data_IF_448442681335
#
_entry.id   IF_448442681335
#
_cell.length_a   1.000
_cell.length_b   1.000
_cell.length_c   1.000
_cell.angle_alpha   90.00
_cell.angle_beta   90.00
_cell.angle_gamma   90.00
#
_symmetry.space_group_name_H-M   'P 1'
#
loop_
_entity.id
_entity.type
_entity.pdbx_description
1 polymer ?
#
# COMPACT_ATOMS: atom_id res chain seq x y z
N UNK A 1 -0.43 -15.33 48.07
CA UNK A 1 -0.80 -16.24 46.90
C UNK A 1 -1.89 -15.08 46.29
N UNK A 2 -3.07 -15.17 46.69
CA UNK A 2 -4.20 -14.45 45.54
C UNK A 2 -3.81 -13.13 45.24
N UNK A 3 -2.88 -12.43 45.78
CA UNK A 3 -2.26 -11.01 45.11
C UNK A 3 -1.24 -11.05 43.60
N UNK A 4 -0.42 -11.89 43.96
CA UNK A 4 0.28 -12.59 42.65
C UNK A 4 -0.26 -12.96 41.47
N UNK A 5 -1.36 -13.95 41.54
CA UNK A 5 -2.60 -14.25 40.45
C UNK A 5 -3.23 -13.01 39.93
N UNK A 6 -3.69 -12.23 41.23
CA UNK A 6 -4.34 -10.78 40.74
C UNK A 6 -3.37 -9.86 39.64
N UNK A 7 -2.10 -9.82 40.22
CA UNK A 7 -0.76 -9.17 39.26
C UNK A 7 -0.80 -9.66 38.43
N UNK A 8 -0.49 -11.22 38.15
CA UNK A 8 -0.40 -11.81 36.88
C UNK A 8 -1.80 -11.99 35.91
N UNK A 9 -2.75 -11.80 36.32
CA UNK A 9 -4.07 -11.44 35.98
C UNK A 9 -4.41 -10.13 34.85
N UNK A 10 -3.35 -8.89 35.54
CA UNK A 10 -3.64 -7.71 35.51
C UNK A 10 -2.67 -7.47 34.68
N UNK A 11 -0.99 -8.16 34.36
CA UNK A 11 -0.13 -7.76 33.52
C UNK A 11 -0.97 -8.67 32.40
N UNK A 12 -1.54 -9.42 32.21
CA UNK A 12 -1.97 -10.40 31.19
C UNK A 12 -2.87 -9.57 30.43
N UNK A 13 -3.36 -8.47 31.33
CA UNK A 13 -5.03 -8.00 30.53
C UNK A 13 -4.13 -6.59 29.85
N UNK A 14 -2.57 -6.08 30.11
CA UNK A 14 -2.72 -4.70 30.10
C UNK A 14 -1.48 -5.10 28.66
N UNK A 15 -1.55 -6.12 27.77
CA UNK A 15 -1.09 -6.57 26.93
C UNK A 15 -1.83 -6.36 25.87
N UNK A 16 -3.03 -5.99 25.81
CA UNK A 16 -3.59 -5.46 24.71
C UNK A 16 -3.05 -4.29 23.68
N UNK A 17 -2.70 -4.77 22.32
CA UNK A 17 -2.18 -3.71 20.92
C UNK A 17 -3.71 -3.23 20.49
N UNK A 18 -3.18 -1.64 19.97
CA UNK A 18 -4.20 -0.65 19.47
C UNK A 18 -4.62 -0.89 18.10
N UNK A 19 -5.44 -0.85 18.13
CA UNK A 19 -6.53 -1.29 16.67
C UNK A 19 -7.12 0.20 16.32
N UNK A 20 -6.61 0.45 15.05
CA UNK A 20 -7.32 1.51 13.61
C UNK A 20 -8.46 0.95 12.54
N UNK A 21 -9.41 1.19 12.16
CA UNK A 21 -10.76 0.77 11.17
C UNK A 21 -10.23 1.85 10.02
N UNK A 22 -10.24 1.33 8.92
CA UNK A 22 -10.38 2.68 7.60
C UNK A 22 -11.70 1.58 6.69
N UNK A 23 -12.55 2.53 6.27
CA UNK A 23 -13.27 2.22 5.28
C UNK A 23 -12.64 1.71 4.01
N UNK A 24 -13.71 0.15 3.75
CA UNK A 24 -13.14 -0.16 2.97
C UNK A 24 -12.23 -1.23 2.77
N UNK A 25 -10.91 -1.12 3.90
CA UNK A 25 -10.02 -1.85 4.23
C UNK A 25 -9.57 -2.57 5.26
N UNK A 26 -10.37 -2.24 5.86
CA UNK A 26 -11.24 -2.69 7.03
C UNK A 26 -9.56 -2.28 8.81
N UNK A 27 -9.55 -3.53 9.50
CA UNK A 27 -8.66 -3.06 10.49
C UNK A 27 -7.74 -3.55 10.88
N UNK A 28 -6.55 -2.78 11.32
CA UNK A 28 -4.88 -3.26 11.47
C UNK A 28 -4.38 -2.50 13.04
N UNK A 29 -4.24 -3.70 13.52
CA UNK A 29 -3.87 -3.78 15.00
C UNK A 29 -2.16 -3.76 15.17
N UNK A 30 -1.85 -3.27 16.56
CA UNK A 30 -0.21 -3.21 15.91
C UNK A 30 0.48 -4.21 17.18
N UNK A 31 -0.88 -5.40 17.40
CA UNK A 31 -0.30 -6.57 17.83
C UNK A 31 0.31 -7.50 16.90
N UNK A 32 1.54 -8.29 17.98
CA UNK A 32 2.16 -9.22 17.35
C UNK A 32 1.53 -10.28 16.10
N UNK A 33 1.51 -10.36 15.06
CA UNK A 33 3.14 -10.07 14.41
C UNK A 33 3.52 -8.82 13.55
N UNK A 34 2.47 -7.49 14.28
CA UNK A 34 2.92 -6.53 13.05
C UNK A 34 3.37 -5.27 13.80
N UNK A 35 3.97 -5.87 15.32
CA UNK A 35 5.13 -4.78 16.23
C UNK A 35 5.35 -5.70 17.58
N UNK A 36 5.97 -5.64 18.16
CA UNK A 36 6.42 -6.00 19.41
C UNK A 36 7.29 -7.38 19.22
N UNK A 37 7.69 -7.57 18.01
CA UNK A 37 8.63 -8.54 18.07
C UNK A 37 10.03 -8.21 18.02
N UNK A 38 11.27 -9.08 18.14
CA UNK A 38 12.63 -8.75 17.67
C UNK A 38 12.83 -7.95 16.67
N UNK A 39 12.14 -8.13 15.34
CA UNK A 39 12.25 -7.75 14.00
C UNK A 39 11.49 -6.71 13.68
N UNK A 40 10.76 -6.45 14.51
CA UNK A 40 9.55 -4.82 14.26
C UNK A 40 9.61 -4.69 15.73
N UNK A 41 10.19 -4.38 16.63
CA UNK A 41 10.10 -3.95 18.03
C UNK A 41 8.95 -2.73 18.70
N UNK A 42 8.74 -1.59 17.71
CA UNK A 42 8.43 -0.48 17.21
C UNK A 42 6.57 -0.95 17.03
N UNK A 43 5.89 -0.15 18.04
CA UNK A 43 4.44 -0.29 18.16
C UNK A 43 4.36 0.88 17.24
N UNK A 44 3.90 0.39 15.96
CA UNK A 44 3.13 1.52 15.06
C UNK A 44 2.13 0.82 13.88
N UNK A 45 0.47 1.55 14.26
CA UNK A 45 -0.44 1.55 13.11
C UNK A 45 0.18 2.46 11.94
N UNK A 46 -0.59 1.37 10.51
CA UNK A 46 -0.41 2.77 9.73
C UNK A 46 -1.05 4.18 9.47
N UNK A 47 -0.25 4.86 8.35
CA UNK A 47 -1.25 6.16 8.48
C UNK A 47 -2.89 5.98 7.90
N UNK A 48 -3.45 7.03 8.02
CA UNK A 48 -4.51 7.25 7.41
C UNK A 48 -4.83 7.03 5.92
N UNK A 49 -5.51 6.43 4.89
CA UNK A 49 -5.42 6.56 3.11
C UNK A 49 -5.28 7.76 3.06
N UNK A 50 -6.09 8.74 3.20
CA UNK A 50 -5.95 9.87 2.59
C UNK A 50 -4.51 10.78 3.04
N UNK A 51 -4.22 10.24 4.03
CA UNK A 51 -2.22 10.86 4.30
C UNK A 51 -0.95 10.37 3.78
N UNK A 52 -1.69 8.80 3.13
CA UNK A 52 -0.85 7.78 2.19
C UNK A 52 -1.00 8.51 0.78
N UNK A 53 -2.24 8.94 0.58
CA UNK A 53 -2.37 9.10 -0.69
C UNK A 53 -2.34 8.37 -2.29
N UNK A 54 -2.84 7.32 -2.38
CA UNK A 54 -2.49 6.14 -3.00
C UNK A 54 -2.91 6.75 -4.54
N UNK A 55 -2.37 6.94 -5.13
CA UNK A 55 -2.55 7.25 -6.56
C UNK A 55 -2.65 6.43 -7.14
N UNK A 56 -3.56 5.79 -8.27
CA UNK A 56 -3.21 4.46 -9.63
C UNK A 56 -2.84 5.40 -10.64
N UNK A 57 -1.95 5.45 -11.42
CA UNK A 57 -1.55 5.98 -12.62
C UNK A 57 -1.69 5.17 -13.76
N UNK A 58 -2.50 5.09 -15.01
CA UNK A 58 -3.01 3.79 -15.53
C UNK A 58 -1.86 4.35 -17.11
N UNK A 59 -1.12 3.61 -17.70
CA UNK A 59 -0.16 4.04 -18.92
C UNK A 59 -0.86 2.46 -19.64
N UNK A 60 -1.10 3.12 -21.08
CA UNK A 60 -1.37 1.65 -22.02
C UNK A 60 -0.82 2.11 -23.41
N UNK A 61 -0.24 1.11 -23.90
CA UNK A 61 -0.10 1.29 -25.47
C UNK A 61 -0.59 1.96 -26.28
N UNK A 62 -2.24 2.13 -26.34
CA UNK A 62 -3.14 3.18 -26.43
C UNK A 62 -2.80 4.63 -26.65
N UNK A 63 -2.25 4.79 -25.35
CA UNK A 63 -1.94 6.05 -25.17
C UNK A 63 -0.47 7.07 -24.94
N UNK A 64 0.02 6.02 -25.59
CA UNK A 64 1.50 6.09 -24.95
C UNK A 64 2.38 7.67 -25.86
N UNK A 65 1.71 7.75 -26.74
CA UNK A 65 1.86 9.29 -27.29
C UNK A 65 1.85 10.80 -26.51
N UNK A 66 0.98 10.62 -26.03
CA UNK A 66 0.18 11.85 -25.66
C UNK A 66 0.35 12.23 -24.00
N UNK A 67 0.78 11.43 -22.91
CA UNK A 67 1.69 11.47 -21.99
C UNK A 67 0.23 11.79 -20.93
N UNK A 68 -0.87 11.61 -21.66
CA UNK A 68 -2.67 11.46 -20.53
C UNK A 68 -2.58 10.16 -19.43
N UNK A 69 -1.92 10.82 -18.40
CA UNK A 69 -1.52 9.42 -16.96
C UNK A 69 -3.39 9.67 -16.80
N UNK A 70 -4.19 8.90 -17.14
CA UNK A 70 -5.46 8.36 -16.21
C UNK A 70 -4.79 7.99 -15.44
N UNK A 71 -5.53 8.70 -14.15
CA UNK A 71 -5.83 8.25 -12.23
C UNK A 71 -7.24 7.77 -12.54
N UNK A 72 -6.87 6.57 -11.53
CA UNK A 72 -7.72 5.23 -11.52
C UNK A 72 -8.12 5.59 -10.42
N UNK A 73 -9.60 5.64 -9.73
CA UNK A 73 -10.03 5.38 -8.72
C UNK A 73 -10.54 3.77 -8.58
N UNK A 74 -9.76 3.28 -7.34
CA UNK A 74 -10.48 2.02 -6.83
C UNK A 74 -12.20 1.82 -5.91
N UNK A 75 -12.10 3.32 -5.64
CA UNK A 75 -13.55 3.47 -5.29
C UNK A 75 -14.52 3.70 -6.61
N UNK A 76 -14.36 4.46 -7.47
CA UNK A 76 -15.19 4.87 -8.44
C UNK A 76 -15.04 3.92 -9.92
N UNK A 77 -15.53 3.19 -10.34
CA UNK A 77 -15.34 1.95 -10.85
C UNK A 77 -15.91 2.70 -12.64
N UNK A 78 -15.95 4.15 -12.64
CA UNK A 78 -16.18 4.75 -14.01
C UNK A 78 -14.83 5.09 -14.52
N UNK A 79 -14.18 5.34 -13.57
CA UNK A 79 -12.21 5.59 -14.04
C UNK A 79 -12.39 4.92 -14.54
N UNK A 80 -12.34 4.15 -14.66
CA UNK A 80 -11.90 2.33 -15.13
C UNK A 80 -12.54 2.21 -16.57
N UNK A 81 -14.06 2.04 -16.48
CA UNK A 81 -14.48 1.98 -17.75
C UNK A 81 -14.44 3.88 -19.00
N UNK A 82 -13.63 4.25 -18.09
CA UNK A 82 -13.74 5.81 -19.14
C UNK A 82 -12.08 5.64 -19.79
N UNK A 83 -11.22 4.94 -19.56
CA UNK A 83 -10.11 4.78 -19.43
C UNK A 83 -9.87 3.97 -20.34
N UNK A 84 -8.23 3.47 -20.58
CA UNK A 84 -8.14 3.04 -22.09
C UNK A 84 -7.64 1.02 -21.48
N UNK A 85 -7.97 0.67 -20.38
CA UNK A 85 -7.99 -0.57 -19.55
C UNK A 85 -8.61 -0.86 -20.42
N UNK A 86 -8.27 -2.22 -20.94
CA UNK A 86 -8.75 -3.56 -21.48
C UNK A 86 -8.49 -5.02 -20.92
N UNK A 87 -9.42 -5.90 -20.31
CA UNK A 87 -9.06 -6.67 -19.53
C UNK A 87 -9.18 -7.88 -20.20
N UNK A 88 -9.05 -7.94 -20.94
CA UNK A 88 -8.26 -8.73 -22.47
C UNK A 88 -7.30 -8.59 -22.27
N UNK A 89 -6.14 -8.11 -22.11
CA UNK A 89 -4.66 -7.59 -21.64
C UNK A 89 -4.09 -7.65 -20.33
N UNK A 90 -3.11 -8.46 -20.22
CA UNK A 90 -2.36 -8.35 -19.16
C UNK A 90 -2.54 -7.05 -18.79
N UNK A 91 -2.77 -6.91 -17.09
CA UNK A 91 -2.53 -5.71 -16.00
C UNK A 91 -1.11 -5.97 -15.75
N UNK A 92 0.11 -5.21 -15.25
CA UNK A 92 1.48 -5.25 -14.33
C UNK A 92 0.92 -3.79 -13.72
N UNK A 93 1.32 -4.05 -12.36
CA UNK A 93 1.67 -3.52 -11.17
C UNK A 93 3.05 -2.88 -11.37
N UNK A 94 3.11 -1.58 -11.12
CA UNK A 94 4.40 -1.19 -10.35
C UNK A 94 4.39 -0.50 -9.28
N UNK A 95 5.25 -0.55 -8.35
CA UNK A 95 5.05 0.67 -6.85
C UNK A 95 6.39 0.91 -6.48
N UNK A 96 6.89 1.60 -6.65
CA UNK A 96 7.86 2.25 -5.85
C UNK A 96 8.53 2.01 -4.93
N UNK A 97 9.26 2.91 -4.36
CA UNK A 97 9.62 2.49 -2.88
C UNK A 97 10.69 3.83 -2.58
N UNK A 98 12.00 3.60 -1.39
CA UNK A 98 12.60 4.50 -1.08
C UNK A 98 12.67 5.51 -1.22
N UNK A 99 12.24 6.52 -0.46
CA UNK A 99 12.02 8.03 -0.70
C UNK A 99 11.80 8.45 -2.37
N UNK A 100 11.28 7.62 -3.17
CA UNK A 100 10.89 7.72 -3.96
C UNK A 100 9.32 8.40 -4.34
N UNK A 101 8.90 8.77 -5.74
CA UNK A 101 7.65 9.18 -6.00
C UNK A 101 7.09 8.24 -7.25
N UNK A 102 5.71 7.82 -7.53
CA UNK A 102 4.81 7.36 -8.47
C UNK A 102 5.48 7.91 -9.71
N UNK A 103 5.45 9.40 -9.90
CA UNK A 103 6.29 10.29 -11.13
C UNK A 103 7.53 10.18 -11.48
N UNK A 104 8.59 9.00 -11.33
CA UNK A 104 9.62 9.40 -11.42
C UNK A 104 10.12 8.45 -12.61
N UNK A 105 10.86 8.78 -13.66
CA UNK A 105 10.89 8.15 -15.29
C UNK A 105 11.09 7.16 -14.66
N UNK A 106 11.81 6.15 -14.06
CA UNK A 106 11.79 4.94 -14.32
C UNK A 106 10.32 3.91 -14.51
N UNK A 107 9.56 4.57 -13.32
CA UNK A 107 8.22 3.45 -13.38
C UNK A 107 7.70 3.70 -14.90
N UNK A 108 7.33 4.92 -15.28
CA UNK A 108 7.35 5.11 -16.90
C UNK A 108 8.10 4.45 -17.98
N UNK A 109 9.54 4.49 -17.67
CA UNK A 109 10.45 3.56 -18.82
C UNK A 109 9.98 2.45 -18.22
N UNK A 110 9.77 1.80 -17.60
CA UNK A 110 9.32 0.33 -17.11
C UNK A 110 8.10 0.29 -17.74
N UNK A 111 7.37 1.13 -18.24
CA UNK A 111 6.48 0.74 -18.78
C UNK A 111 6.78 0.89 -20.69
N UNK A 112 7.31 1.79 -20.94
CA UNK A 112 7.82 1.52 -22.41
C UNK A 112 8.71 0.78 -23.01
N UNK A 113 9.50 0.10 -21.71
CA UNK A 113 10.52 -0.87 -22.26
C UNK A 113 10.23 -1.72 -21.31
N UNK A 114 9.41 -2.64 -21.18
CA UNK A 114 9.16 -4.04 -20.55
C UNK A 114 10.52 -5.25 -20.98
N UNK A 115 11.53 -5.34 -20.58
CA UNK A 115 12.82 -6.35 -20.50
C UNK A 115 13.94 -5.48 -21.01
N UNK A 116 14.18 -3.93 -20.31
CA UNK A 116 15.35 -3.71 -20.52
C UNK A 116 16.08 -3.42 -18.78
N UNK A 117 16.81 -4.19 -18.28
CA UNK A 117 16.95 -4.16 -16.83
C UNK A 117 18.46 -3.00 -17.06
N UNK A 118 17.56 -1.89 -16.97
CA UNK A 118 18.44 -0.71 -16.80
C UNK A 118 18.65 -0.76 -15.53
N UNK A 119 20.43 -0.79 -14.79
CA UNK A 119 20.75 -1.06 -13.40
C UNK A 119 20.80 0.58 -13.30
N UNK A 120 19.57 0.61 -12.35
CA UNK A 120 19.44 1.44 -11.35
C UNK A 120 20.65 1.69 -10.67
N UNK A 121 21.33 2.30 -10.47
CA UNK A 121 22.43 2.89 -9.36
C UNK A 121 21.75 3.54 -8.53
#
# INVERSE_FOLDING_TARGET
MLGIWILALSLLIAAEGKEVCYERLGCFTDDAPWSGTVERPIYRLPWKPESVDTQFLLYTRDNMANFQVRTLSAVDKSTIKASNFKASRKTRFIVHGFIDKGEENWLTEMCLFPGTSQSMR
#
